data_IF_846016984434
#
_entry.id   IF_846016984434
#
_cell.length_a   1.000
_cell.length_b   1.000
_cell.length_c   1.000
_cell.angle_alpha   90.00
_cell.angle_beta   90.00
_cell.angle_gamma   90.00
#
_symmetry.space_group_name_H-M   'P 1'
#
loop_
_entity.id
_entity.type
_entity.pdbx_description
1 polymer ?
#
# COMPACT_ATOMS: atom_id res chain seq x y z
N UNK A 1 -6.54 -14.09 -2.58
CA UNK A 1 -6.00 -12.62 -2.45
C UNK A 1 -7.51 -11.67 -2.63
N UNK A 2 -8.00 -11.29 -4.57
CA UNK A 2 -8.39 -10.40 -4.14
C UNK A 2 -10.20 -11.17 -4.07
N UNK A 3 -10.53 -12.42 -4.37
CA UNK A 3 -12.28 -12.24 -4.57
C UNK A 3 -12.34 -13.58 -3.17
N UNK A 4 -11.80 -13.54 -2.56
CA UNK A 4 -12.43 -14.32 -0.93
C UNK A 4 -13.49 -13.29 -0.16
N UNK A 5 -14.58 -13.96 -0.14
CA UNK A 5 -15.67 -13.43 0.52
C UNK A 5 -15.05 -14.15 2.37
N UNK A 6 -14.57 -15.24 1.91
CA UNK A 6 -13.63 -15.83 3.23
C UNK A 6 -12.45 -15.45 3.19
N UNK A 7 -11.98 -14.94 4.52
CA UNK A 7 -11.13 -14.85 5.29
C UNK A 7 -9.61 -14.96 4.60
N UNK A 8 -8.76 -14.79 3.85
CA UNK A 8 -8.01 -15.10 3.18
C UNK A 8 -6.76 -16.28 4.08
N UNK A 9 -6.65 -17.63 2.73
CA UNK A 9 -6.20 -18.71 3.30
C UNK A 9 -5.08 -18.81 4.70
N UNK A 10 -4.24 -17.58 5.02
CA UNK A 10 -3.40 -17.27 5.92
C UNK A 10 -4.05 -17.01 7.01
N UNK A 11 -5.35 -15.87 7.38
CA UNK A 11 -5.75 -15.69 8.59
C UNK A 11 -6.35 -16.89 9.50
N UNK A 12 -5.39 -16.95 10.51
CA UNK A 12 -5.89 -17.96 11.49
C UNK A 12 -6.78 -16.65 12.78
N UNK A 13 -7.25 -17.41 13.36
CA UNK A 13 -8.46 -16.32 14.61
C UNK A 13 -7.40 -16.04 15.54
N UNK A 14 -6.11 -15.34 15.26
CA UNK A 14 -5.25 -14.21 16.06
C UNK A 14 -5.14 -13.28 15.33
N UNK A 15 -5.58 -13.01 14.04
CA UNK A 15 -5.02 -12.15 12.77
C UNK A 15 -5.81 -10.84 13.44
N UNK A 16 -4.91 -9.38 13.01
CA UNK A 16 -5.54 -8.54 12.83
C UNK A 16 -6.10 -7.88 11.91
N UNK A 17 -6.41 -7.57 11.52
CA UNK A 17 -6.80 -6.46 10.19
C UNK A 17 -7.11 -5.04 10.46
N UNK A 18 -6.23 -4.14 9.94
CA UNK A 18 -6.68 -2.94 9.59
C UNK A 18 -7.06 -2.08 8.56
N UNK A 19 -7.67 -1.28 8.42
CA UNK A 19 -8.56 -0.70 7.71
C UNK A 19 -8.04 0.66 7.75
N UNK A 20 -7.07 0.70 6.51
CA UNK A 20 -6.52 2.31 6.42
C UNK A 20 -6.91 3.60 5.70
N UNK A 21 -8.13 3.05 5.36
CA UNK A 21 -8.94 4.13 4.58
C UNK A 21 -10.52 5.12 5.79
N UNK A 22 -10.43 4.66 7.38
CA UNK A 22 -10.79 5.00 8.06
C UNK A 22 -9.94 6.52 8.72
N UNK A 23 -8.52 6.61 8.38
CA UNK A 23 -8.37 8.57 8.56
C UNK A 23 -9.08 8.98 7.21
N UNK A 24 -9.15 8.32 6.68
CA UNK A 24 -9.09 9.42 4.95
C UNK A 24 -10.78 9.37 5.36
N UNK A 25 -11.81 8.40 5.70
CA UNK A 25 -13.05 8.98 5.33
C UNK A 25 -13.31 10.46 6.20
N UNK A 26 -12.75 10.28 7.24
CA UNK A 26 -12.87 11.77 8.04
C UNK A 26 -12.80 12.85 7.14
N UNK A 27 -11.71 12.83 6.08
CA UNK A 27 -11.57 14.00 6.02
C UNK A 27 -12.61 14.11 4.67
N UNK A 28 -12.90 13.54 4.23
CA UNK A 28 -14.51 13.29 3.56
C UNK A 28 -15.54 15.06 3.44
N UNK A 29 -15.16 15.27 5.13
CA UNK A 29 -16.34 16.55 5.22
C UNK A 29 -15.23 17.47 5.21
N UNK A 30 -13.93 17.39 4.98
CA UNK A 30 -13.34 18.79 5.27
C UNK A 30 -11.79 19.71 4.26
N UNK A 31 -12.28 18.19 3.23
CA UNK A 31 -11.25 19.30 2.15
C UNK A 31 -12.39 18.53 1.12
N UNK A 32 -12.62 19.28 0.16
CA UNK A 32 -13.00 19.02 -1.08
C UNK A 32 -12.61 18.37 -2.34
N UNK A 33 -11.10 18.51 -2.19
CA UNK A 33 -10.47 17.67 -2.78
C UNK A 33 -10.25 16.24 -2.58
N UNK A 34 -10.83 15.90 -1.71
CA UNK A 34 -11.18 14.21 -1.04
C UNK A 34 -13.03 14.14 -1.03
N UNK A 35 -13.16 13.03 -2.36
CA UNK A 35 -14.82 12.93 -2.35
C UNK A 35 -14.91 11.41 -2.06
N UNK A 36 -16.22 11.12 -2.40
CA UNK A 36 -16.83 9.82 -2.65
C UNK A 36 -16.59 9.73 -4.32
N UNK A 37 -15.95 8.43 -4.45
CA UNK A 37 -16.30 8.17 -5.96
C UNK A 37 -16.43 6.39 -5.79
N UNK A 38 -16.80 6.05 -7.18
CA UNK A 38 -17.58 4.66 -7.31
C UNK A 38 -16.27 3.93 -8.08
N UNK A 39 -16.05 2.82 -6.54
CA UNK A 39 -15.18 1.70 -6.69
C UNK A 39 -15.12 0.63 -8.24
N UNK A 40 -14.63 -0.44 -7.70
CA UNK A 40 -14.67 -2.02 -8.71
C UNK A 40 -16.51 -1.97 -8.29
N UNK A 41 -17.39 -2.48 -9.43
CA UNK A 41 -18.30 -3.24 -8.93
C UNK A 41 -19.19 -2.10 -8.50
N UNK A 42 -18.76 -0.95 -8.80
CA UNK A 42 -19.98 0.45 -8.17
C UNK A 42 -20.03 0.43 -6.81
N UNK A 43 -18.81 -0.64 -6.07
CA UNK A 43 -18.66 -0.25 -4.49
C UNK A 43 -17.96 1.18 -4.02
N UNK A 44 -18.34 1.74 -3.07
CA UNK A 44 -17.37 2.94 -2.37
C UNK A 44 -16.14 2.58 -2.64
N UNK A 45 -15.91 4.10 -3.18
CA UNK A 45 -14.29 4.30 -3.10
C UNK A 45 -14.05 5.97 -2.86
N UNK A 46 -12.53 6.11 -2.68
CA UNK A 46 -12.86 7.76 -2.26
C UNK A 46 -11.54 8.16 -3.20
N UNK A 47 -11.92 9.20 -4.03
CA UNK A 47 -10.76 10.42 -4.93
C UNK A 47 -10.42 11.00 -3.59
N UNK A 48 -8.91 11.05 -4.12
CA UNK A 48 -8.41 12.21 -3.26
C UNK A 48 -7.27 12.27 -4.63
N UNK A 49 -7.62 13.91 -4.80
CA UNK A 49 -6.65 14.81 -5.51
C UNK A 49 -5.56 15.29 -5.09
N UNK A 50 -4.78 15.67 -6.52
CA UNK A 50 -3.03 15.61 -6.23
C UNK A 50 -2.76 16.87 -4.36
N UNK A 51 -1.79 16.89 -3.97
CA UNK A 51 -1.98 18.60 -2.64
C UNK A 51 -2.90 17.94 -1.60
N UNK A 52 -3.67 17.20 -1.42
CA UNK A 52 -4.39 16.53 -0.42
C UNK A 52 -3.07 16.03 0.58
N UNK A 53 -2.96 16.42 1.83
CA UNK A 53 -2.63 16.05 3.10
C UNK A 53 -3.51 15.22 4.30
N UNK A 54 -2.88 14.02 3.93
CA UNK A 54 -3.82 13.42 5.30
C UNK A 54 -3.12 12.52 6.20
N UNK A 55 -2.79 13.28 7.13
CA UNK A 55 -1.63 12.51 8.43
C UNK A 55 -2.34 12.35 9.58
N UNK A 56 -2.39 10.99 10.02
CA UNK A 56 -2.97 11.23 11.77
C UNK A 56 -2.02 10.04 12.12
N UNK A 57 -2.11 10.35 13.65
CA UNK A 57 -1.06 9.26 14.44
C UNK A 57 -1.31 8.05 14.33
N UNK A 58 -0.68 7.26 14.08
CA UNK A 58 -0.35 6.18 13.17
C UNK A 58 -0.93 4.84 14.51
N UNK A 59 -0.43 4.95 15.72
CA UNK A 59 -0.62 4.32 16.76
C UNK A 59 -2.36 4.04 17.02
N UNK A 60 -3.08 5.45 16.48
CA UNK A 60 -4.76 5.33 16.48
C UNK A 60 -5.27 3.69 15.58
N UNK A 61 -4.66 3.67 14.83
CA UNK A 61 -4.94 2.79 14.00
C UNK A 61 -4.34 1.21 13.63
N UNK A 62 -2.70 1.32 14.18
CA UNK A 62 -2.09 0.22 14.07
C UNK A 62 -1.68 -0.02 15.62
N UNK A 63 -1.53 -1.70 15.39
CA UNK A 63 -1.06 -2.06 16.91
C UNK A 63 -0.24 -1.99 17.24
N UNK A 64 0.23 -2.09 18.26
CA UNK A 64 1.84 -1.80 19.17
C UNK A 64 3.10 -2.13 18.89
N UNK A 65 2.71 -3.42 18.22
CA UNK A 65 3.88 -4.32 17.89
C UNK A 65 3.61 -4.15 16.21
N UNK A 66 4.79 -3.88 15.03
CA UNK A 66 4.16 -4.19 13.73
C UNK A 66 4.50 -5.77 13.94
N UNK A 67 3.82 -6.33 12.61
CA UNK A 67 3.82 -7.43 12.08
C UNK A 67 5.42 -7.99 11.51
N UNK A 68 6.24 -8.93 11.71
CA UNK A 68 7.15 -8.67 10.40
C UNK A 68 6.79 -9.42 9.25
N UNK A 69 5.58 -9.86 9.51
CA UNK A 69 4.95 -10.82 8.18
C UNK A 69 3.47 -10.07 8.13
N UNK A 70 2.90 -9.97 7.22
CA UNK A 70 1.91 -9.18 6.83
C UNK A 70 1.68 -9.26 5.64
N UNK A 71 -0.30 -9.07 5.19
CA UNK A 71 -0.37 -8.89 4.02
C UNK A 71 -0.42 -7.36 3.89
N UNK A 72 -0.60 -7.28 2.51
CA UNK A 72 -1.19 -6.30 2.39
C UNK A 72 -2.15 -5.70 1.36
N UNK A 73 -3.31 -5.77 0.74
CA UNK A 73 -4.30 -5.19 0.09
C UNK A 73 -4.72 -3.80 -0.40
N UNK A 74 -4.83 -3.33 -1.59
CA UNK A 74 -4.97 -2.41 -2.19
C UNK A 74 -6.06 -2.41 -3.41
N UNK A 75 -6.88 -1.83 -3.68
CA UNK A 75 -7.94 -1.49 -4.98
C UNK A 75 -7.94 0.31 -5.68
N UNK A 76 -6.90 0.78 -6.28
CA UNK A 76 -6.30 1.58 -6.69
C UNK A 76 -6.64 1.95 -8.11
N UNK A 77 -6.64 3.22 -8.14
CA UNK A 77 -6.89 3.63 -9.59
C UNK A 77 -6.39 4.79 -10.06
N UNK A 78 -4.82 4.93 -10.24
CA UNK A 78 -4.35 6.22 -10.43
C UNK A 78 -4.75 7.27 -11.50
N UNK A 79 -4.79 8.08 -11.78
CA UNK A 79 -5.68 9.43 -12.64
C UNK A 79 -4.47 9.94 -13.48
N UNK A 80 -2.94 10.04 -13.17
CA UNK A 80 -2.07 10.13 -13.95
C UNK A 80 -0.88 9.22 -13.70
N UNK A 81 0.39 9.64 -14.73
CA UNK A 81 1.98 9.18 -14.26
C UNK A 81 2.49 9.34 -13.25
N UNK A 82 2.53 10.04 -12.56
CA UNK A 82 3.39 10.68 -12.08
C UNK A 82 3.79 9.96 -10.77
N UNK A 83 3.06 8.85 -10.39
CA UNK A 83 3.02 8.29 -9.37
C UNK A 83 2.75 9.05 -7.59
N UNK A 84 3.46 8.15 -6.60
CA UNK A 84 3.47 8.69 -5.07
C UNK A 84 2.56 7.56 -4.52
N UNK A 85 3.03 7.74 -2.84
CA UNK A 85 2.63 7.11 -2.51
C UNK A 85 1.46 6.43 -2.14
N UNK A 86 0.56 5.41 -1.93
CA UNK A 86 -0.47 4.93 -2.15
C UNK A 86 -1.28 5.11 -0.39
N UNK A 87 0.10 4.72 0.69
CA UNK A 87 -0.16 5.17 1.89
C UNK A 87 1.45 5.33 2.68
N UNK A 88 2.05 6.15 3.54
CA UNK A 88 3.01 5.91 4.24
C UNK A 88 2.99 5.76 5.57
N UNK A 89 4.17 5.28 6.57
CA UNK A 89 3.87 5.23 8.17
C UNK A 89 5.26 5.94 7.92
N UNK A 90 6.01 7.44 8.49
CA UNK A 90 6.69 8.02 8.62
C UNK A 90 7.04 7.93 10.03
N UNK A 91 8.02 8.45 9.89
CA UNK A 91 9.04 8.89 11.46
C UNK A 91 8.38 10.24 11.85
N UNK A 92 7.84 10.85 13.31
CA UNK A 92 7.91 11.96 13.77
C UNK A 92 8.25 13.29 12.88
N UNK A 93 9.62 12.91 11.92
CA UNK A 93 10.09 13.77 11.36
C UNK A 93 9.98 14.20 9.74
N UNK A 94 8.47 13.01 9.48
CA UNK A 94 8.46 13.00 7.97
C UNK A 94 9.85 12.51 7.39
N UNK A 95 11.02 12.23 7.60
CA UNK A 95 12.16 11.44 6.94
C UNK A 95 12.42 10.14 6.37
N UNK A 96 11.68 9.26 7.20
CA UNK A 96 11.89 8.55 6.67
C UNK A 96 10.81 7.48 6.64
N UNK A 97 10.29 6.52 5.96
CA UNK A 97 9.38 5.84 5.91
C UNK A 97 9.74 4.61 6.65
N UNK A 98 8.95 4.44 7.24
CA UNK A 98 8.71 2.74 8.24
C UNK A 98 8.66 1.78 7.16
N UNK A 99 6.98 2.07 6.73
CA UNK A 99 6.36 1.29 5.95
C UNK A 99 5.45 1.88 4.60
N UNK A 100 5.95 1.22 3.33
CA UNK A 100 4.92 2.16 2.49
C UNK A 100 4.77 1.43 1.31
N UNK A 101 3.56 1.96 0.64
CA UNK A 101 3.41 1.41 -0.89
C UNK A 101 3.69 2.66 -1.68
N UNK A 102 4.67 2.63 -2.74
CA UNK A 102 5.22 3.21 -3.57
C UNK A 102 4.88 3.21 -5.46
N UNK A 103 4.03 3.88 -5.45
CA UNK A 103 3.87 3.80 -7.30
C UNK A 103 4.63 4.87 -7.98
N UNK A 104 5.44 4.22 -9.37
CA UNK A 104 6.46 5.37 -9.82
C UNK A 104 6.54 4.80 -11.32
N UNK A 105 6.16 5.66 -12.33
CA UNK A 105 6.33 5.42 -13.92
C UNK A 105 7.54 4.39 -13.96
N UNK A 106 7.71 3.61 -14.90
CA UNK A 106 8.78 3.52 -15.51
C UNK A 106 8.68 2.93 -16.63
N UNK A 107 10.11 3.57 -17.52
CA UNK A 107 9.89 2.98 -18.90
C UNK A 107 8.43 3.45 -19.67
N UNK A 108 8.48 2.76 -20.50
CA UNK A 108 7.66 2.97 -21.54
C UNK A 108 6.21 2.12 -21.44
N UNK A 109 5.48 2.57 -20.65
CA UNK A 109 3.90 2.29 -19.98
C UNK A 109 4.03 0.84 -19.29
N UNK A 110 5.02 1.13 -18.24
CA UNK A 110 5.15 0.27 -16.82
C UNK A 110 5.25 1.10 -15.68
N UNK A 111 4.61 0.60 -14.76
CA UNK A 111 4.65 1.27 -13.35
C UNK A 111 5.69 0.38 -11.89
N UNK A 112 6.41 0.88 -11.71
CA UNK A 112 7.16 0.18 -10.37
C UNK A 112 6.59 0.35 -9.63
N UNK A 113 5.84 -0.35 -8.83
CA UNK A 113 5.51 -0.93 -7.43
C UNK A 113 6.53 -1.68 -6.38
N UNK A 114 6.57 -0.64 -5.65
CA UNK A 114 7.27 -1.07 -4.32
C UNK A 114 7.26 -0.82 -3.13
N UNK A 115 7.43 -1.94 -2.72
CA UNK A 115 7.26 -1.56 -0.81
C UNK A 115 8.55 -1.16 0.06
N UNK A 116 8.00 -0.03 0.65
CA UNK A 116 8.87 0.54 1.04
C UNK A 116 9.06 -0.10 2.65
N UNK A 117 10.34 -0.69 3.53
CA UNK A 117 10.19 -1.03 4.60
C UNK A 117 11.76 -0.43 5.05
N UNK A 118 11.53 0.24 6.62
CA UNK A 118 12.85 0.33 7.30
C UNK A 118 12.98 0.20 8.54
N UNK A 119 13.59 -0.22 8.94
CA UNK A 119 13.97 -0.26 9.94
C UNK A 119 14.33 0.66 10.82
N UNK A 120 14.59 0.92 12.52
CA UNK A 120 15.20 2.34 13.23
C UNK A 120 16.64 2.38 12.92
N UNK A 121 17.02 0.81 12.46
CA UNK A 121 18.75 1.25 12.51
C UNK A 121 18.55 1.77 11.15
N UNK A 122 18.18 2.01 9.71
CA UNK A 122 18.48 2.24 8.60
C UNK A 122 18.32 3.83 8.89
N UNK A 123 19.69 4.38 7.86
CA UNK A 123 19.82 6.28 7.79
C UNK A 123 18.51 6.37 6.63
N UNK A 124 18.08 5.61 5.82
CA UNK A 124 17.31 6.12 4.74
C UNK A 124 16.45 4.84 4.40
N UNK A 125 15.52 5.92 3.52
CA UNK A 125 14.09 4.86 3.42
C UNK A 125 14.43 3.69 1.97
N UNK A 126 14.10 2.86 2.12
CA UNK A 126 14.42 1.69 1.00
C UNK A 126 13.23 0.69 0.63
N UNK A 127 13.21 0.56 -0.67
CA UNK A 127 12.40 -0.62 -1.61
C UNK A 127 13.00 -1.84 -0.57
N UNK A 128 12.21 -2.79 -0.21
CA UNK A 128 13.15 -3.89 0.45
C UNK A 128 12.61 -5.27 -1.29
N UNK A 129 11.09 -4.82 -1.94
CA UNK A 129 10.67 -5.21 -2.99
C UNK A 129 10.18 -4.21 -3.91
N UNK A 130 10.56 -4.67 -5.86
CA UNK A 130 10.32 -3.58 -6.47
C UNK A 130 9.39 -4.48 -7.65
N UNK A 131 9.01 -4.21 -8.33
CA UNK A 131 7.84 -4.85 -9.15
C UNK A 131 7.55 -3.96 -10.04
N UNK A 132 8.25 -4.13 -11.43
CA UNK A 132 7.86 -3.59 -12.85
C UNK A 132 5.97 -4.86 -13.56
N UNK A 133 5.11 -3.74 -13.32
CA UNK A 133 4.15 -4.62 -14.04
C UNK A 133 3.70 -3.88 -15.05
N UNK A 134 2.70 -3.87 -16.14
CA UNK A 134 2.15 -3.28 -17.25
C UNK A 134 1.73 -1.46 -16.09
N UNK A 135 1.51 -0.69 -17.42
CA UNK A 135 0.39 0.31 -16.74
C UNK A 135 -0.49 0.26 -16.51
N UNK A 136 -1.49 1.19 -15.53
CA UNK A 136 -2.90 0.46 -15.31
C UNK A 136 -3.38 2.30 -14.94
N UNK A 137 -2.87 3.46 -15.24
CA UNK A 137 -3.85 5.05 -15.39
C UNK A 137 -4.61 4.65 -15.81
N UNK A 138 -5.76 5.19 -14.95
CA UNK A 138 -7.20 5.43 -15.02
C UNK A 138 -8.18 4.09 -15.03
N UNK A 139 -7.38 3.04 -14.82
CA UNK A 139 -8.09 1.55 -14.67
C UNK A 139 -8.17 0.75 -13.02
N UNK A 140 -8.95 0.68 -12.13
CA UNK A 140 -8.91 0.04 -10.84
C UNK A 140 -7.92 -1.25 -11.09
N UNK A 141 -7.87 -1.75 -10.42
CA UNK A 141 -6.38 -2.57 -10.21
C UNK A 141 -6.52 -2.81 -8.70
N UNK A 142 -6.34 -3.89 -8.40
CA UNK A 142 -6.18 -4.58 -7.13
C UNK A 142 -4.78 -5.09 -7.32
N UNK A 143 -4.39 -4.80 -6.12
CA UNK A 143 -2.80 -5.35 -5.98
C UNK A 143 -2.59 -6.12 -4.51
N UNK A 144 -2.07 -6.97 -4.04
CA UNK A 144 -2.10 -7.26 -2.88
C UNK A 144 -0.43 -7.98 -2.96
N UNK A 145 0.41 -7.47 -1.22
CA UNK A 145 1.62 -7.67 -1.26
C UNK A 145 1.31 -8.82 -0.09
N UNK A 146 2.45 -10.21 -0.25
CA UNK A 146 2.28 -10.88 0.70
C UNK A 146 3.87 -10.89 1.44
N UNK A 147 4.02 -11.02 2.60
CA UNK A 147 5.36 -10.40 2.92
C UNK A 147 5.26 -11.35 4.21
N UNK A 148 6.43 -12.44 3.92
CA UNK A 148 6.95 -12.88 4.84
C UNK A 148 8.64 -12.74 5.36
N UNK A 149 9.19 -13.43 6.23
CA UNK A 149 10.61 -12.72 7.25
C UNK A 149 11.43 -13.22 5.74
N UNK A 150 11.78 -13.65 4.58
CA UNK A 150 12.61 -13.73 3.45
C UNK A 150 12.35 -13.09 2.62
N UNK A 151 10.67 -13.05 1.79
CA UNK A 151 10.78 -12.80 0.69
C UNK A 151 9.16 -11.68 0.51
N UNK A 152 9.00 -11.45 -0.88
CA UNK A 152 7.87 -10.58 -0.59
C UNK A 152 7.42 -10.95 -1.93
N UNK A 153 6.00 -11.31 -1.84
CA UNK A 153 4.91 -11.46 -3.07
C UNK A 153 4.14 -10.72 -3.33
N UNK A 154 4.18 -10.30 -4.78
CA UNK A 154 3.51 -9.09 -5.47
C UNK A 154 2.20 -9.87 -5.87
N UNK A 155 1.01 -9.98 -6.01
CA UNK A 155 0.03 -10.66 -6.80
C UNK A 155 -1.01 -9.09 -7.11
N UNK A 156 -0.62 -8.75 -8.72
CA UNK A 156 -1.00 -7.89 -9.77
C UNK A 156 -2.46 -8.30 -10.36
N UNK A 157 -3.69 -7.56 -10.69
CA UNK A 157 -4.38 -7.63 -10.62
C UNK A 157 -5.42 -9.39 -10.34
N UNK A 158 -4.74 -10.03 -9.33
CA UNK A 158 -5.26 -11.06 -8.65
C UNK A 158 -4.87 -12.26 -8.98
N UNK A 159 -3.66 -12.03 -9.34
CA UNK A 159 -2.69 -13.30 -10.14
C UNK A 159 -1.32 -12.64 -9.57
N UNK A 160 -1.18 -14.18 -9.05
CA UNK A 160 0.47 -14.36 -8.27
C UNK A 160 1.36 -13.69 -9.62
N UNK A 161 2.51 -12.51 -9.29
CA UNK A 161 2.93 -12.14 -10.10
C UNK A 161 4.08 -12.36 -10.50
N UNK A 162 4.85 -12.06 -9.20
CA UNK A 162 6.08 -12.20 -8.75
C UNK A 162 6.75 -12.23 -7.42
N UNK A 163 7.88 -12.90 -7.28
CA UNK A 163 8.68 -13.02 -5.74
C UNK A 163 9.55 -11.88 -6.06
N UNK A 164 10.02 -11.78 -4.60
CA UNK A 164 11.61 -11.06 -4.59
C UNK A 164 12.04 -11.36 -2.93
N UNK A 165 13.24 -12.14 -3.18
CA UNK A 165 14.16 -12.10 -1.26
C UNK A 165 14.08 -10.31 -1.04
N UNK A 166 13.60 -10.92 0.03
CA UNK A 166 13.92 -9.15 1.31
C UNK A 166 15.75 -9.22 0.83
N UNK A 167 15.82 -7.78 0.51
CA UNK A 167 17.24 -7.92 -0.04
C UNK A 167 17.27 -7.63 1.58
N UNK A 168 18.45 -8.70 2.14
CA UNK A 168 18.57 -8.59 3.32
C UNK A 168 19.88 -7.31 3.48
N UNK A 169 19.92 -6.00 3.79
CA UNK A 169 20.45 -5.24 4.65
C UNK A 169 20.60 -5.38 5.76
N UNK A 170 19.52 -6.48 6.89
CA UNK A 170 19.42 -6.51 7.73
C UNK A 170 20.10 -7.48 9.06
N UNK A 171 21.36 -7.26 8.99
CA UNK A 171 22.04 -7.72 10.20
C UNK A 171 21.86 -7.35 11.64
#
# INVERSE_FOLDING_TARGET
MCNSPQKPRFLSDGETEVDLLVPVESALNSDPRVFRAKGIDSLPAIGIQRGVEIAVPYRLYLPRRFFPQFSLLASVKPMDRRGGYLFAIVNPYDTLVDVGVLLEPAGSGQTNISLMYSSRRDATSRAIASFLVPEFVQQWTQIAFEVTKDSVTLYFKCIRFAEREVSSGVS
#
